data_IF_214103127813
#
_entry.id   IF_214103127813
#
_cell.length_a   1.000
_cell.length_b   1.000
_cell.length_c   1.000
_cell.angle_alpha   90.00
_cell.angle_beta   90.00
_cell.angle_gamma   90.00
#
_symmetry.space_group_name_H-M   'P 1'
#
loop_
_entity.id
_entity.type
_entity.pdbx_description
1 polymer ?
#
# COMPACT_ATOMS: atom_id res chain seq x y z
N UNK A 1 16.23 -9.80 6.53
CA UNK A 1 14.44 -9.80 5.32
C UNK A 1 14.26 -7.65 5.41
N UNK A 2 14.25 -7.47 4.44
CA UNK A 2 14.27 -6.39 3.94
C UNK A 2 12.43 -5.87 3.99
N UNK A 3 12.50 -4.65 4.55
CA UNK A 3 10.62 -4.44 4.99
C UNK A 3 10.39 -3.53 3.29
N UNK A 4 10.26 -4.50 1.78
CA UNK A 4 9.94 -3.25 0.95
C UNK A 4 8.80 -2.11 1.24
N UNK A 5 9.32 -1.09 0.76
CA UNK A 5 8.62 0.10 0.76
C UNK A 5 7.58 -0.29 0.32
N UNK A 6 6.27 0.61 1.35
CA UNK A 6 4.67 0.30 0.86
C UNK A 6 3.76 1.29 0.27
N UNK A 7 4.45 2.59 -0.19
CA UNK A 7 4.16 3.74 -0.93
C UNK A 7 4.24 2.96 -2.20
N UNK A 8 2.87 2.69 -2.83
CA UNK A 8 3.14 2.22 -4.52
C UNK A 8 2.75 3.49 -5.23
N UNK A 9 3.26 3.60 -6.62
CA UNK A 9 2.65 4.31 -7.58
C UNK A 9 1.82 3.19 -8.43
N UNK A 10 0.37 3.35 -8.53
CA UNK A 10 -0.13 2.65 -9.49
C UNK A 10 -0.85 3.37 -10.76
N UNK A 11 -0.78 3.00 -12.17
CA UNK A 11 -1.37 3.17 -13.37
C UNK A 11 -2.32 1.92 -13.99
N UNK A 12 -2.17 0.55 -12.90
CA UNK A 12 -3.60 -0.10 -13.46
C UNK A 12 -4.86 0.75 -13.36
N UNK A 13 -5.97 -0.13 -13.99
CA UNK A 13 -7.47 0.66 -13.74
C UNK A 13 -8.01 0.12 -12.16
N UNK A 14 -8.12 1.10 -11.30
CA UNK A 14 -8.73 0.96 -10.13
C UNK A 14 -9.37 -0.37 -9.64
N UNK A 15 -10.39 -0.56 -10.05
CA UNK A 15 -10.92 -1.34 -10.01
C UNK A 15 -10.32 -2.73 -9.89
N UNK A 16 -8.94 -3.18 -10.87
CA UNK A 16 -8.23 -4.39 -10.55
C UNK A 16 -7.26 -4.48 -9.36
N UNK A 17 -7.27 -2.50 -9.10
CA UNK A 17 -6.08 -3.00 -7.76
C UNK A 17 -7.03 -2.92 -6.59
N UNK A 18 -8.67 -2.17 -6.47
CA UNK A 18 -9.32 -2.59 -5.38
C UNK A 18 -9.60 -4.20 -4.96
N UNK A 19 -10.05 -5.07 -6.44
CA UNK A 19 -9.98 -6.50 -6.30
C UNK A 19 -9.11 -6.96 -5.52
N UNK A 20 -7.63 -6.82 -6.44
CA UNK A 20 -6.35 -7.49 -5.65
C UNK A 20 -6.40 -6.96 -4.21
N UNK A 21 -6.10 -5.65 -4.23
CA UNK A 21 -5.96 -5.39 -2.86
C UNK A 21 -7.22 -6.26 -1.54
N UNK A 22 -8.64 -6.04 -1.90
CA UNK A 22 -9.28 -7.12 -1.27
C UNK A 22 -9.20 -8.51 -1.07
N UNK A 23 -8.49 -9.06 -2.56
CA UNK A 23 -8.18 -10.56 -2.20
C UNK A 23 -6.67 -10.74 -1.58
N UNK A 24 -5.96 -9.78 -0.71
CA UNK A 24 -5.16 -9.67 -0.01
C UNK A 24 -5.53 -9.28 1.45
N UNK A 25 -6.30 -8.36 1.57
CA UNK A 25 -7.18 -8.15 2.73
C UNK A 25 -8.20 -9.61 3.15
N UNK A 26 -8.74 -10.65 2.60
CA UNK A 26 -9.47 -11.59 2.75
C UNK A 26 -8.00 -12.47 3.01
N UNK A 27 -7.03 -12.32 2.31
CA UNK A 27 -5.80 -12.93 2.97
C UNK A 27 -5.25 -12.63 4.23
N UNK A 28 -5.82 -11.20 5.28
CA UNK A 28 -5.63 -11.18 5.89
C UNK A 28 -3.87 -10.25 6.14
N UNK A 29 -3.53 -10.24 4.98
CA UNK A 29 -2.30 -9.49 4.82
C UNK A 29 -2.49 -7.80 5.12
N UNK A 30 -3.31 -7.02 4.37
CA UNK A 30 -4.23 -6.14 4.51
C UNK A 30 -5.20 -5.30 5.15
N UNK A 31 -4.99 -4.98 6.32
CA UNK A 31 -6.19 -4.35 6.65
C UNK A 31 -6.64 -2.69 6.68
N UNK A 32 -5.48 -1.98 6.07
CA UNK A 32 -6.36 -0.69 5.48
C UNK A 32 -5.65 -0.24 4.07
N UNK A 33 -6.08 0.16 3.03
CA UNK A 33 -5.53 1.01 1.91
C UNK A 33 -5.76 2.56 1.79
N UNK A 34 -4.84 3.04 1.47
CA UNK A 34 -5.33 5.02 1.91
C UNK A 34 -4.45 5.34 0.20
N UNK A 35 -5.28 5.54 -0.53
CA UNK A 35 -5.38 6.43 -1.84
C UNK A 35 -5.15 7.59 -1.87
N UNK A 36 -4.03 7.80 -2.42
CA UNK A 36 -3.73 9.53 -3.11
C UNK A 36 -4.57 9.67 -4.04
N UNK A 37 -5.33 10.32 -4.18
CA UNK A 37 -6.39 10.53 -5.74
C UNK A 37 -6.05 12.16 -5.95
N UNK A 38 -5.52 12.07 -7.42
CA UNK A 38 -5.16 13.79 -7.91
C UNK A 38 -4.73 13.46 -9.34
N UNK A 39 -4.66 14.47 -10.11
CA UNK A 39 -4.50 14.83 -11.41
C UNK A 39 -3.27 15.22 -11.95
N UNK A 40 -2.72 15.53 -13.13
CA UNK A 40 -1.32 16.26 -13.13
C UNK A 40 -1.75 17.42 -13.20
N UNK A 41 -2.70 18.24 -12.59
CA UNK A 41 -2.66 19.90 -11.89
C UNK A 41 -2.53 19.83 -10.75
N UNK A 42 -2.64 19.06 -9.72
CA UNK A 42 -2.49 18.87 -8.02
C UNK A 42 -1.26 18.65 -7.86
N UNK A 43 0.00 19.56 -8.83
CA UNK A 43 1.07 19.58 -8.64
C UNK A 43 1.53 19.86 -6.64
N UNK A 44 1.03 20.69 -5.76
CA UNK A 44 1.71 21.16 -4.90
C UNK A 44 1.25 20.25 -4.12
N UNK A 45 0.02 19.38 -4.08
CA UNK A 45 -0.36 17.70 -3.31
C UNK A 45 0.97 16.74 -3.63
N UNK A 46 1.07 16.48 -4.60
CA UNK A 46 2.50 15.74 -5.13
C UNK A 46 3.67 15.85 -4.63
N UNK A 47 4.26 17.31 -4.21
CA UNK A 47 5.68 17.93 -3.87
C UNK A 47 5.19 17.48 -2.20
N UNK A 48 3.80 17.92 -1.26
CA UNK A 48 3.64 17.69 -0.35
C UNK A 48 4.03 16.17 0.07
N UNK A 49 3.11 15.05 -0.79
CA UNK A 49 3.39 13.24 -0.50
C UNK A 49 4.48 13.37 -0.66
N UNK A 50 6.02 13.75 -1.47
CA UNK A 50 6.89 13.33 -1.92
C UNK A 50 7.40 13.86 -1.07
N UNK A 51 7.28 14.77 -0.42
CA UNK A 51 8.40 15.61 0.78
C UNK A 51 8.64 14.58 1.67
N UNK A 52 6.70 14.01 2.26
CA UNK A 52 6.10 13.49 3.60
C UNK A 52 6.74 11.93 3.06
N UNK A 53 7.02 11.68 1.67
CA UNK A 53 7.04 9.89 1.32
C UNK A 53 7.64 9.47 2.65
N UNK A 54 9.13 9.46 2.64
CA UNK A 54 9.34 8.48 4.04
C UNK A 54 8.70 8.72 5.17
N UNK A 55 8.04 9.69 5.56
CA UNK A 55 7.65 9.65 6.72
C UNK A 55 5.84 8.70 6.91
N UNK A 56 5.80 9.62 5.74
CA UNK A 56 4.10 8.59 5.27
C UNK A 56 4.42 7.52 5.35
N UNK A 57 5.42 6.14 4.63
CA UNK A 57 6.07 5.07 4.34
C UNK A 57 6.75 4.91 6.14
N UNK A 58 6.60 5.49 6.75
CA UNK A 58 6.99 5.31 8.00
C UNK A 58 5.45 5.26 8.60
N UNK A 59 5.30 5.49 8.91
CA UNK A 59 3.54 6.01 9.43
C UNK A 59 2.48 4.90 8.79
N UNK A 60 2.90 4.43 7.42
CA UNK A 60 2.14 3.27 7.06
C UNK A 60 3.04 1.64 6.86
N UNK A 61 4.36 2.09 7.55
CA UNK A 61 4.85 0.82 7.67
C UNK A 61 4.86 -0.45 8.23
N UNK A 62 3.60 -0.74 8.40
CA UNK A 62 2.76 -1.88 8.82
C UNK A 62 2.58 -2.65 7.89
N UNK A 63 2.71 -3.82 7.64
CA UNK A 63 2.47 -4.51 6.75
C UNK A 63 0.83 -4.98 6.39
N UNK A 64 0.27 -4.49 6.97
CA UNK A 64 -1.28 -4.77 6.99
C UNK A 64 -2.00 -2.91 6.73
N UNK A 65 -0.95 -2.35 6.30
CA UNK A 65 -1.51 -0.99 5.20
C UNK A 65 -0.64 -0.78 3.96
N UNK A 66 -1.28 -0.51 3.11
CA UNK A 66 -0.53 0.32 1.91
C UNK A 66 -1.20 1.21 1.19
N UNK A 67 -0.05 2.40 0.62
CA UNK A 67 -0.14 3.41 0.36
C UNK A 67 -0.37 3.31 -0.87
N UNK A 68 -1.34 3.89 -2.02
CA UNK A 68 -1.47 3.93 -3.43
C UNK A 68 -1.36 5.66 -3.82
N UNK A 69 -0.70 5.48 -4.59
CA UNK A 69 -0.81 6.87 -5.47
C UNK A 69 -1.44 6.82 -7.11
N UNK A 70 -2.50 7.68 -7.08
CA UNK A 70 -2.62 7.24 -8.46
C UNK A 70 -2.68 8.99 -8.82
N UNK A 71 -1.50 9.49 -8.63
CA UNK A 71 -0.87 10.85 -8.99
C UNK A 71 -0.22 11.46 -10.03
N UNK A 72 -0.21 11.51 -11.30
CA UNK A 72 1.08 11.60 -11.97
C UNK A 72 1.97 13.26 -11.42
N UNK A 73 2.73 13.28 -11.95
CA UNK A 73 3.79 14.16 -12.03
C UNK A 73 3.38 15.41 -12.62
N UNK A 74 3.40 16.66 -12.92
CA UNK A 74 3.06 17.73 -13.43
C UNK A 74 3.86 17.99 -14.27
N UNK A 75 3.65 18.23 -15.93
CA UNK A 75 4.33 18.79 -17.20
C UNK A 75 5.62 19.37 -16.80
N UNK A 76 5.78 20.31 -15.92
CA UNK A 76 7.09 21.41 -15.65
C UNK A 76 8.06 20.31 -15.11
N UNK A 77 7.73 19.33 -14.16
CA UNK A 77 8.26 18.60 -13.64
C UNK A 77 8.80 17.06 -13.79
N UNK A 78 8.35 16.27 -15.07
CA UNK A 78 8.44 15.38 -15.79
C UNK A 78 10.00 14.55 -15.33
N UNK A 79 10.98 15.45 -15.13
CA UNK A 79 12.27 15.41 -14.46
C UNK A 79 12.59 15.01 -13.15
N UNK A 80 11.33 15.69 -12.37
CA UNK A 80 11.37 15.06 -10.92
C UNK A 80 10.83 13.78 -10.77
N UNK A 81 10.15 12.80 -12.08
CA UNK A 81 9.87 11.27 -11.68
C UNK A 81 11.23 11.03 -11.03
N UNK A 82 12.05 11.03 -10.81
CA UNK A 82 13.14 10.50 -10.00
C UNK A 82 13.19 10.67 -8.49
N UNK A 83 12.10 11.63 -8.14
CA UNK A 83 11.74 11.87 -6.61
C UNK A 83 10.90 10.75 -6.57
N UNK A 84 10.14 10.18 -7.49
CA UNK A 84 9.07 9.46 -7.50
C UNK A 84 9.28 7.91 -7.62
N UNK A 85 10.42 7.76 -8.28
CA UNK A 85 11.30 6.73 -8.13
C UNK A 85 11.53 5.91 -7.10
N UNK A 86 11.23 7.03 -6.15
CA UNK A 86 11.53 6.47 -4.38
C UNK A 86 10.48 5.71 -3.73
N UNK A 87 9.26 5.50 -4.57
CA UNK A 87 8.11 4.74 -4.08
C UNK A 87 8.05 3.31 -5.48
N UNK A 88 7.87 2.01 -4.50
CA UNK A 88 7.41 0.88 -4.88
C UNK A 88 6.79 1.20 -6.41
N UNK A 89 6.54 0.59 -7.50
CA UNK A 89 5.87 0.96 -8.57
C UNK A 89 5.27 -0.77 -8.59
N UNK A 90 3.63 -0.72 -8.65
CA UNK A 90 2.58 -1.96 -8.93
C UNK A 90 3.17 -2.77 -9.92
N UNK A 91 3.82 -2.22 -11.02
CA UNK A 91 4.37 -3.09 -12.06
C UNK A 91 5.65 -2.70 -12.53
N UNK A 92 6.40 -3.08 -12.98
CA UNK A 92 7.58 -2.86 -14.12
C UNK A 92 7.64 -2.36 -15.27
N UNK A 93 7.64 -1.16 -15.59
CA UNK A 93 6.79 -0.14 -17.29
C UNK A 93 8.29 0.05 -17.82
N UNK A 94 8.66 -0.01 -18.86
CA UNK A 94 9.91 0.30 -19.37
C UNK A 94 9.98 1.96 -19.96
N UNK A 95 9.34 2.57 -19.46
CA UNK A 95 9.21 4.27 -20.06
C UNK A 95 10.30 5.63 -20.06
N UNK A 96 11.05 5.04 -19.18
CA UNK A 96 12.40 6.13 -19.18
C UNK A 96 12.48 6.92 -19.98
N UNK A 97 12.70 6.50 -21.35
CA UNK A 97 13.03 7.07 -22.30
C UNK A 97 12.47 7.91 -23.59
N UNK A 98 10.92 7.62 -23.75
CA UNK A 98 9.45 7.64 -24.49
C UNK A 98 8.67 9.12 -23.75
N UNK A 99 8.79 10.33 -24.49
CA UNK A 99 7.97 11.39 -23.60
C UNK A 99 6.78 10.87 -24.55
N UNK A 100 6.14 9.69 -25.37
CA UNK A 100 4.48 10.02 -25.81
C UNK A 100 4.03 8.63 -24.60
N UNK A 101 4.95 7.94 -23.93
CA UNK A 101 4.75 6.48 -23.07
C UNK A 101 4.43 7.44 -22.13
N UNK A 102 5.36 8.42 -21.13
CA UNK A 102 5.21 9.23 -20.37
C UNK A 102 4.13 9.82 -20.45
N UNK A 103 3.55 10.74 -21.30
CA UNK A 103 2.34 11.25 -21.77
C UNK A 103 0.96 10.46 -21.51
N UNK A 104 1.31 8.97 -21.67
CA UNK A 104 -0.05 8.20 -21.97
C UNK A 104 -0.20 7.75 -20.65
N UNK A 105 0.99 7.42 -19.91
CA UNK A 105 0.67 7.02 -17.85
C UNK A 105 0.33 8.24 -17.43
N UNK A 106 0.67 9.54 -17.66
CA UNK A 106 0.25 10.71 -16.91
C UNK A 106 -1.64 10.67 -16.74
N UNK A 107 -1.78 11.11 -18.45
CA UNK A 107 -2.99 10.93 -18.93
C UNK A 107 -3.83 9.27 -18.13
N UNK A 108 -3.33 8.37 -17.72
CA UNK A 108 -4.04 7.14 -17.19
C UNK A 108 -4.27 7.06 -15.81
N UNK A 109 -2.93 8.09 -15.19
CA UNK A 109 -3.43 8.05 -14.25
C UNK A 109 -4.22 9.00 -13.09
N UNK A 110 -4.17 10.08 -13.99
CA UNK A 110 -5.33 11.41 -14.06
C UNK A 110 -6.57 10.60 -13.78
N UNK A 111 -6.72 9.81 -15.19
CA UNK A 111 -8.19 8.86 -15.58
C UNK A 111 -8.43 7.99 -14.55
N UNK A 112 -7.66 7.54 -13.68
CA UNK A 112 -8.13 6.55 -12.69
C UNK A 112 -8.34 7.12 -11.00
N UNK A 113 -7.51 8.35 -11.26
CA UNK A 113 -7.88 9.11 -9.89
C UNK A 113 -9.37 9.33 -9.91
N UNK A 114 -9.80 9.55 -11.07
CA UNK A 114 -11.20 9.89 -11.24
C UNK A 114 -12.12 8.87 -11.31
N UNK A 115 -12.15 7.89 -11.74
CA UNK A 115 -12.76 6.76 -11.93
C UNK A 115 -12.78 6.19 -10.27
N UNK A 116 -11.78 5.99 -9.34
CA UNK A 116 -11.48 5.45 -8.38
C UNK A 116 -12.66 6.79 -7.74
N UNK A 117 -12.70 7.83 -7.72
CA UNK A 117 -13.32 8.56 -6.79
C UNK A 117 -14.61 8.66 -6.94
N UNK A 118 -15.27 8.26 -8.60
CA UNK A 118 -16.72 7.68 -8.96
C UNK A 118 -17.47 6.29 -8.17
N UNK A 119 -16.17 5.56 -8.14
CA UNK A 119 -16.27 4.01 -7.54
C UNK A 119 -16.35 3.80 -6.14
N UNK A 120 -15.90 4.95 -5.86
CA UNK A 120 -15.89 5.19 -4.09
C UNK A 120 -16.96 6.16 -3.59
N UNK A 121 -17.83 6.96 -4.69
CA UNK A 121 -18.73 7.76 -4.43
C UNK A 121 -18.39 9.36 -3.92
N UNK A 122 -17.19 9.39 -3.91
CA UNK A 122 -15.98 10.68 -3.76
C UNK A 122 -16.69 11.82 -4.85
N UNK A 123 -17.41 13.00 -4.17
CA UNK A 123 -17.81 13.96 -5.13
C UNK A 123 -16.38 14.70 -5.74
N UNK A 124 -16.20 14.79 -7.30
CA UNK A 124 -14.98 14.98 -7.73
C UNK A 124 -14.62 16.52 -7.78
N UNK A 125 -15.39 17.50 -7.55
CA UNK A 125 -15.08 18.51 -6.72
C UNK A 125 -14.43 18.60 -5.67
N UNK A 126 -14.23 17.54 -4.66
CA UNK A 126 -13.38 17.45 -3.49
C UNK A 126 -11.92 16.85 -3.59
N UNK A 127 -11.60 16.46 -5.08
CA UNK A 127 -10.35 16.40 -5.76
C UNK A 127 -9.29 17.41 -5.59
N UNK A 128 -8.19 17.48 -5.22
CA UNK A 128 -7.52 16.06 -4.79
C UNK A 128 -8.23 15.82 -3.56
N UNK A 129 -7.38 14.35 -3.12
CA UNK A 129 -7.64 14.05 -1.54
C UNK A 129 -7.07 12.84 -1.36
N UNK A 130 -7.43 12.49 -0.14
CA UNK A 130 -6.79 11.35 0.28
C UNK A 130 -8.10 10.35 1.00
N UNK A 131 -8.19 8.85 0.27
CA UNK A 131 -9.28 8.16 0.53
C UNK A 131 -8.54 6.75 1.65
N UNK A 132 -9.39 6.22 2.79
CA UNK A 132 -9.16 5.65 3.59
C UNK A 132 -10.54 4.75 3.19
N UNK A 133 -9.72 3.24 3.10
CA UNK A 133 -10.32 1.58 3.13
C UNK A 133 -9.94 0.81 3.92
N UNK A 134 -10.96 0.53 4.41
CA UNK A 134 -10.81 -0.58 5.60
C UNK A 134 -11.25 -1.98 4.95
N UNK A 135 -10.47 -3.30 4.97
CA UNK A 135 -10.26 -4.14 4.70
C UNK A 135 -11.71 -5.60 5.29
N UNK A 136 -12.06 -4.65 6.32
CA UNK A 136 -13.07 -5.37 6.81
C UNK A 136 -14.34 -4.17 5.95
N UNK A 137 -14.33 -3.18 6.00
CA UNK A 137 -15.93 -2.64 5.47
C UNK A 137 -15.22 -1.91 3.89
N UNK A 138 -15.84 -3.02 2.82
CA UNK A 138 -15.30 -2.63 1.62
C UNK A 138 -15.98 -1.37 1.16
N UNK A 139 -17.54 -1.16 1.43
CA UNK A 139 -18.16 -0.30 0.63
C UNK A 139 -18.10 1.12 1.98
N UNK A 140 -17.19 1.07 2.69
CA UNK A 140 -16.93 2.27 3.64
C UNK A 140 -15.77 3.10 3.45
N UNK A 141 -15.74 4.08 3.00
CA UNK A 141 -14.83 4.90 2.65
C UNK A 141 -14.87 6.68 3.43
N UNK A 142 -13.76 6.42 3.75
CA UNK A 142 -13.48 8.03 5.06
C UNK A 142 -12.49 8.70 3.76
N UNK A 143 -13.06 10.05 4.03
CA UNK A 143 -12.14 11.06 2.61
C UNK A 143 -11.84 12.35 3.39
N UNK A 144 -10.36 12.74 3.27
CA UNK A 144 -10.06 13.44 3.35
C UNK A 144 -9.38 14.70 2.03
N UNK A 145 -10.60 15.30 1.92
CA UNK A 145 -10.46 16.87 0.68
C UNK A 145 -9.38 17.91 1.12
N UNK A 146 -8.47 18.15 0.29
CA UNK A 146 -7.25 18.47 0.22
C UNK A 146 -7.32 19.86 -0.26
N UNK A 147 -8.50 20.23 -1.43
CA UNK A 147 -8.59 21.65 -1.91
C UNK A 147 -8.56 22.61 -1.69
N UNK A 148 -9.12 22.70 0.36
CA UNK A 148 -9.26 23.74 0.58
C UNK A 148 -7.87 23.69 2.13
N UNK A 149 -7.21 22.89 2.41
CA UNK A 149 -6.53 22.43 3.31
C UNK A 149 -5.16 21.19 2.78
N UNK A 150 -4.21 22.18 2.78
CA UNK A 150 -2.95 21.11 1.93
C UNK A 150 -2.89 19.96 3.24
N UNK A 151 -1.52 18.75 2.68
CA UNK A 151 -1.57 18.12 3.44
C UNK A 151 -0.61 18.42 4.39
N UNK A 152 0.41 19.87 4.07
CA UNK A 152 1.12 19.84 5.19
C UNK A 152 0.03 20.30 6.54
N UNK A 153 -1.16 20.88 6.33
CA UNK A 153 -1.49 21.08 7.87
C UNK A 153 -2.36 19.74 8.30
N UNK A 154 -2.87 19.06 7.30
CA UNK A 154 -3.50 17.88 8.00
C UNK A 154 -2.40 16.91 8.44
N UNK A 155 -0.98 16.46 8.13
CA UNK A 155 -0.31 16.08 8.24
C UNK A 155 0.07 15.48 9.69
N UNK A 156 0.03 16.31 10.89
CA UNK A 156 0.01 15.73 11.86
C UNK A 156 -0.69 14.80 12.61
N UNK A 157 -2.47 15.60 12.14
CA UNK A 157 -3.51 14.69 13.28
C UNK A 157 -4.02 13.52 12.06
N UNK A 158 -3.34 13.28 10.62
CA UNK A 158 -3.12 11.89 10.49
C UNK A 158 -1.88 11.17 10.90
N UNK A 159 -0.72 11.48 11.27
CA UNK A 159 -0.05 11.18 11.93
C UNK A 159 -0.43 10.66 13.38
N UNK A 160 -0.86 11.28 14.18
CA UNK A 160 -1.65 10.96 15.42
C UNK A 160 -2.32 10.00 15.30
N UNK A 161 -3.56 9.75 14.24
CA UNK A 161 -4.66 8.84 14.30
C UNK A 161 -4.22 7.62 13.99
N UNK A 162 -3.00 7.36 12.66
CA UNK A 162 -2.15 6.42 12.56
C UNK A 162 -1.29 5.35 13.55
N UNK A 163 -0.36 6.51 14.07
CA UNK A 163 0.62 6.57 15.05
C UNK A 163 -0.26 5.75 16.11
N UNK A 164 -1.38 6.41 16.66
CA UNK A 164 -2.23 5.59 17.62
C UNK A 164 -3.19 4.27 17.86
N UNK A 165 -3.27 4.45 15.81
CA UNK A 165 -4.15 2.99 15.77
C UNK A 165 -3.15 1.49 15.73
N UNK A 166 -1.89 2.20 15.47
CA UNK A 166 -0.48 1.36 15.87
C UNK A 166 -0.16 0.82 17.13
N UNK A 167 -0.25 1.76 17.79
CA UNK A 167 0.14 2.18 19.48
C UNK A 167 -0.78 0.84 20.35
N UNK A 168 -2.35 0.97 20.04
CA UNK A 168 -3.52 0.59 20.20
C UNK A 168 -3.76 -0.63 20.13
N UNK A 169 -2.24 -1.39 19.16
CA UNK A 169 -2.49 -2.93 18.56
C UNK A 169 -1.97 -3.52 18.41
N UNK A 170 -0.36 -2.81 19.29
CA UNK A 170 0.89 -3.61 19.14
C UNK A 170 1.03 -4.84 19.18
N UNK A 171 0.35 -5.40 20.51
CA UNK A 171 0.60 -6.67 20.85
C UNK A 171 -0.20 -7.77 19.59
N UNK A 172 -1.39 -7.09 18.86
CA UNK A 172 -1.97 -8.13 18.12
C UNK A 172 -1.23 -8.10 16.58
N UNK A 173 -0.24 -7.13 16.82
CA UNK A 173 0.08 -7.25 15.29
C UNK A 173 1.78 -8.15 15.70
N UNK A 174 2.17 -8.19 17.07
CA UNK A 174 3.44 -8.84 17.40
C UNK A 174 3.26 -10.04 16.78
N UNK A 175 1.74 -10.74 17.94
CA UNK A 175 1.45 -12.04 17.76
C UNK A 175 0.89 -12.88 16.44
N UNK A 176 0.18 -11.56 15.55
CA UNK A 176 0.64 -11.95 14.28
C UNK A 176 1.40 -12.23 13.58
N UNK A 177 2.58 -11.52 13.42
CA UNK A 177 3.48 -11.61 12.73
C UNK A 177 4.14 -12.82 13.71
N UNK A 178 3.88 -13.22 14.43
CA UNK A 178 4.68 -14.62 15.10
C UNK A 178 3.84 -15.86 14.66
N UNK A 179 2.76 -16.02 14.69
CA UNK A 179 1.96 -16.62 14.27
C UNK A 179 2.12 -17.46 12.33
N UNK A 180 2.04 -16.38 11.92
CA UNK A 180 2.23 -16.23 10.38
C UNK A 180 4.04 -16.82 10.29
N UNK A 181 4.51 -15.89 11.01
CA UNK A 181 6.41 -16.77 11.16
C UNK A 181 6.68 -18.48 11.10
N UNK A 182 5.80 -18.71 12.21
CA UNK A 182 5.44 -20.35 12.81
C UNK A 182 4.76 -20.70 11.86
N UNK A 183 3.75 -20.37 11.10
CA UNK A 183 2.89 -21.20 10.55
C UNK A 183 3.64 -21.74 9.06
N UNK A 184 4.29 -20.37 8.35
CA UNK A 184 5.33 -20.66 7.19
C UNK A 184 5.79 -21.33 7.72
N UNK A 185 6.60 -21.51 8.97
CA UNK A 185 8.19 -22.44 8.66
C UNK A 185 7.11 -24.01 8.94
N UNK A 186 6.41 -23.75 9.55
CA UNK A 186 5.02 -25.15 9.54
C UNK A 186 5.52 -25.86 8.31
N UNK A 187 4.76 -24.78 7.57
CA UNK A 187 4.37 -25.64 5.92
C UNK A 187 5.84 -25.60 5.46
N UNK A 188 6.62 -24.72 5.48
CA UNK A 188 7.91 -24.78 4.83
C UNK A 188 8.59 -26.85 5.38
N UNK A 189 8.63 -26.88 6.41
CA UNK A 189 9.14 -27.79 7.55
C UNK A 189 7.85 -29.19 6.84
N UNK A 190 6.86 -28.98 6.42
CA UNK A 190 6.05 -30.15 6.22
C UNK A 190 6.17 -30.63 4.40
N UNK A 191 6.69 -29.57 3.78
CA UNK A 191 6.87 -29.49 2.39
C UNK A 191 7.84 -30.18 2.34
N UNK A 192 8.82 -29.55 3.14
CA UNK A 192 10.75 -30.57 3.56
C UNK A 192 10.20 -31.59 3.60
N UNK A 193 9.95 -32.01 4.48
CA UNK A 193 9.58 -33.68 4.97
C UNK A 193 9.06 -34.41 4.02
N UNK A 194 8.20 -33.97 3.20
CA UNK A 194 7.79 -34.83 2.08
C UNK A 194 9.18 -35.33 0.74
N UNK A 195 9.36 -33.90 0.30
CA UNK A 195 10.65 -33.85 -0.34
C UNK A 195 12.11 -34.92 0.42
N UNK A 196 11.95 -35.02 1.64
CA UNK A 196 13.06 -35.79 1.79
C UNK A 196 12.44 -37.30 2.25
N UNK A 197 11.22 -37.67 2.05
CA UNK A 197 10.56 -39.18 2.19
C UNK A 197 10.87 -39.23 0.82
N UNK A 198 10.24 -38.52 0.18
CA UNK A 198 10.91 -39.16 -1.84
C UNK A 198 11.92 -39.22 -2.05
N UNK A 199 12.98 -38.52 -1.73
CA UNK A 199 14.44 -38.28 -2.26
C UNK A 199 15.27 -40.02 -1.43
N UNK A 200 14.62 -40.36 -0.40
CA UNK A 200 14.58 -41.88 0.43
C UNK A 200 13.89 -42.65 -0.38
N UNK A 201 12.60 -42.93 -0.75
CA UNK A 201 12.24 -43.61 -1.77
C UNK A 201 12.81 -43.57 -3.05
N UNK A 202 13.27 -42.66 -3.61
CA UNK A 202 13.99 -42.79 -4.90
C UNK A 202 15.57 -43.42 -4.83
N UNK A 203 15.76 -44.06 -3.79
CA UNK A 203 17.41 -45.29 -3.54
C UNK A 203 19.16 -43.85 -3.60
N UNK A 204 18.30 -42.92 -4.75
CA UNK A 204 19.65 -41.91 -5.55
C UNK A 204 20.53 -41.38 -4.62
N UNK A 205 20.16 -41.12 -3.12
CA UNK A 205 21.25 -40.42 -2.35
C UNK A 205 21.22 -40.32 -0.70
N UNK A 206 21.20 -41.59 -0.21
CA UNK A 206 21.24 -41.70 1.61
C UNK A 206 21.77 -40.82 2.26
N UNK A 207 23.17 -40.37 1.79
CA UNK A 207 23.52 -39.29 2.32
C UNK A 207 23.63 -37.86 2.22
N UNK A 208 22.43 -37.76 0.98
CA UNK A 208 21.73 -35.83 1.10
C UNK A 208 20.71 -36.33 2.00
N UNK A 209 19.94 -37.39 2.27
CA UNK A 209 18.85 -37.23 3.29
C UNK A 209 19.24 -36.54 5.00
N UNK A 210 20.50 -36.49 4.60
CA UNK A 210 20.84 -36.25 6.33
C UNK A 210 21.66 -34.53 6.01
N UNK A 211 21.91 -33.99 4.84
CA UNK A 211 22.11 -32.54 4.38
C UNK A 211 21.07 -31.78 4.18
N UNK A 212 19.74 -32.22 3.94
CA UNK A 212 18.43 -31.46 3.63
C UNK A 212 17.63 -30.77 4.68
N UNK A 213 17.72 -31.38 5.55
CA UNK A 213 17.65 -30.89 7.02
C UNK A 213 17.78 -29.83 7.13
N UNK A 214 19.30 -29.34 6.75
CA UNK A 214 20.13 -28.34 7.20
C UNK A 214 19.69 -27.40 6.43
N UNK A 215 19.68 -27.73 4.98
CA UNK A 215 19.43 -27.13 4.14
C UNK A 215 18.27 -26.38 3.92
N UNK A 216 16.69 -26.92 4.59
CA UNK A 216 15.98 -26.33 4.71
C UNK A 216 15.63 -25.69 5.91
N UNK A 217 16.41 -25.92 6.68
CA UNK A 217 16.13 -24.60 7.53
C UNK A 217 16.75 -23.50 7.65
N UNK A 218 18.25 -23.46 6.73
CA UNK A 218 18.71 -22.04 5.58
C UNK A 218 17.76 -21.52 4.28
N UNK A 219 16.59 -22.44 4.66
CA UNK A 219 15.80 -22.06 2.90
C UNK A 219 14.77 -20.93 4.31
N UNK A 220 14.88 -21.12 5.35
CA UNK A 220 13.95 -20.42 6.17
C UNK A 220 14.48 -18.48 5.69
N UNK A 221 15.77 -18.27 5.52
CA UNK A 221 16.76 -17.75 5.70
C UNK A 221 16.78 -17.64 4.09
N UNK A 222 16.91 -18.35 3.11
CA UNK A 222 17.48 -18.56 1.87
C UNK A 222 16.69 -19.61 1.11
N UNK A 223 15.78 -19.27 0.21
CA UNK A 223 15.02 -20.42 -0.34
C UNK A 223 16.22 -20.93 -1.31
N UNK A 224 16.80 -19.88 -2.18
CA UNK A 224 18.29 -20.41 -3.19
C UNK A 224 19.08 -21.72 -2.46
N UNK A 225 19.09 -22.04 -1.03
CA UNK A 225 20.04 -23.52 -0.57
C UNK A 225 19.41 -24.51 -1.11
N UNK A 226 17.87 -24.77 -0.95
CA UNK A 226 17.74 -25.61 -1.26
C UNK A 226 17.70 -26.15 -3.05
N UNK A 227 17.55 -24.82 -3.57
CA UNK A 227 18.27 -25.04 -5.21
C UNK A 227 19.17 -25.08 -5.41
N UNK A 228 20.10 -24.68 -5.32
CA UNK A 228 21.80 -25.19 -4.86
C UNK A 228 22.07 -26.36 -4.43
N UNK A 229 21.34 -27.13 -3.37
CA UNK A 229 21.64 -27.94 -2.88
C UNK A 229 21.15 -29.38 -4.53
N UNK A 230 19.76 -29.11 -4.49
CA UNK A 230 19.01 -30.02 -5.66
C UNK A 230 20.10 -29.84 -6.79
N UNK A 231 20.38 -28.89 -7.51
CA UNK A 231 21.12 -28.39 -9.05
C UNK A 231 22.50 -29.43 -8.76
N UNK A 232 23.30 -28.78 -7.87
CA UNK A 232 24.56 -29.36 -7.55
C UNK A 232 24.84 -31.02 -7.55
N UNK A 233 23.31 -31.51 -7.31
CA UNK A 233 23.55 -33.34 -7.00
C UNK A 233 22.48 -33.66 -7.84
N UNK A 234 22.21 -33.15 -9.02
CA UNK A 234 21.28 -33.59 -10.42
C UNK A 234 20.22 -34.40 -9.73
N UNK A 235 19.54 -33.30 -8.73
CA UNK A 235 18.08 -34.00 -7.54
C UNK A 235 16.70 -33.82 -8.75
N UNK A 236 16.36 -34.32 -8.59
CA UNK A 236 14.72 -34.07 -9.01
C UNK A 236 13.78 -34.89 -8.14
N UNK A 237 12.48 -34.78 -7.82
CA UNK A 237 11.37 -35.18 -6.84
C UNK A 237 10.52 -35.10 -7.30
N UNK A 238 10.05 -36.27 -7.50
CA UNK A 238 8.38 -36.74 -7.95
C UNK A 238 7.68 -36.73 -6.34
N UNK A 239 6.51 -35.26 -6.84
CA UNK A 239 5.45 -34.68 -5.59
C UNK A 239 4.08 -34.96 -6.03
N UNK A 240 3.31 -36.27 -5.68
CA UNK A 240 2.38 -36.12 -6.43
C UNK A 240 2.18 -35.99 -7.74
N UNK A 241 2.53 -36.67 -8.59
CA UNK A 241 2.90 -36.98 -9.95
C UNK A 241 3.49 -35.79 -10.65
N UNK A 242 3.83 -34.83 -10.26
CA UNK A 242 4.78 -34.19 -10.60
C UNK A 242 6.49 -33.77 -10.35
N UNK A 243 7.29 -34.33 -11.43
CA UNK A 243 8.83 -33.96 -11.50
C UNK A 243 9.02 -32.76 -10.84
N UNK A 244 9.77 -32.32 -9.76
CA UNK A 244 9.70 -31.31 -9.41
C UNK A 244 11.89 -31.30 -9.18
N UNK A 245 12.10 -30.21 -10.10
CA UNK A 245 13.43 -29.37 -9.74
C UNK A 245 13.73 -28.42 -8.88
N UNK A 246 15.20 -28.47 -8.88
CA UNK A 246 15.15 -27.08 -7.50
C UNK A 246 14.72 -26.06 -7.44
N UNK A 247 14.44 -25.17 -9.31
CA UNK A 247 13.51 -24.38 -9.46
C UNK A 247 12.08 -24.49 -8.72
N UNK A 248 11.15 -25.67 -9.28
CA UNK A 248 9.91 -26.07 -8.97
C UNK A 248 9.76 -26.28 -7.65
N UNK A 249 10.73 -26.59 -6.81
CA UNK A 249 10.94 -26.39 -5.57
C UNK A 249 11.24 -25.09 -4.44
N UNK A 250 12.10 -24.33 -5.23
CA UNK A 250 12.41 -22.81 -4.51
C UNK A 250 11.01 -21.84 -4.78
N UNK A 251 10.49 -22.23 -6.34
CA UNK A 251 9.14 -21.58 -6.57
C UNK A 251 8.25 -22.24 -5.71
N UNK A 252 8.08 -23.30 -5.75
CA UNK A 252 6.94 -24.06 -4.47
C UNK A 252 6.95 -23.79 -3.28
N UNK A 253 7.81 -23.12 -1.94
CA UNK A 253 8.13 -22.75 -1.18
C UNK A 253 7.92 -21.33 -1.19
N UNK A 254 8.51 -20.72 -2.22
CA UNK A 254 7.80 -18.74 -2.03
C UNK A 254 6.37 -18.82 -2.28
N UNK A 255 5.30 -19.76 -2.86
CA UNK A 255 4.24 -20.11 -3.13
C UNK A 255 3.51 -20.14 -1.67
N UNK A 256 3.83 -21.57 -0.80
CA UNK A 256 3.58 -21.28 0.23
C UNK A 256 3.49 -20.72 1.17
N UNK A 257 4.78 -20.10 1.80
CA UNK A 257 5.20 -18.62 2.01
C UNK A 257 4.30 -17.51 2.34
N UNK A 258 3.42 -17.23 0.44
CA UNK A 258 2.47 -16.59 0.33
C UNK A 258 1.03 -16.63 0.46
N UNK A 259 0.94 -18.06 0.86
CA UNK A 259 -0.59 -18.49 1.36
C UNK A 259 -1.43 -18.69 2.78
N UNK A 260 -0.19 -18.31 3.57
CA UNK A 260 -0.13 -18.87 4.75
C UNK A 260 -0.86 -17.95 6.17
N UNK A 261 -2.09 -17.70 5.37
CA UNK A 261 -2.56 -16.44 6.10
C UNK A 261 -3.88 -17.09 7.45
N UNK A 262 -4.23 -17.64 6.66
CA UNK A 262 -5.38 -18.48 6.98
C UNK A 262 -5.80 -19.03 8.73
N UNK A 263 -4.39 -19.07 9.50
CA UNK A 263 -3.98 -19.66 10.33
C UNK A 263 -3.67 -18.53 11.71
N UNK A 264 -3.76 -17.47 11.33
CA UNK A 264 -2.89 -16.30 11.94
C UNK A 264 -4.07 -15.49 12.70
N UNK A 265 -3.90 -15.17 14.24
CA UNK A 265 -4.67 -14.33 15.07
C UNK A 265 -5.04 -13.76 14.59
N UNK A 266 -6.65 -12.72 14.26
CA UNK A 266 -7.18 -11.64 13.61
C UNK A 266 -6.72 -10.81 13.60
N UNK A 267 -6.21 -10.13 12.48
CA UNK A 267 -5.57 -8.49 12.85
C UNK A 267 -6.97 -7.86 13.03
N UNK A 268 -6.75 -6.37 13.43
CA UNK A 268 -7.19 -5.51 14.03
C UNK A 268 -7.68 -4.63 13.03
N UNK A 269 -9.15 -4.16 12.81
CA UNK A 269 -9.43 -3.11 11.70
C UNK A 269 -9.18 -2.14 12.08
N UNK A 270 -8.94 -1.01 11.09
CA UNK A 270 -9.22 0.66 11.14
C UNK A 270 -10.02 1.04 11.54
N UNK A 271 -10.26 1.88 12.71
CA UNK A 271 -11.53 2.58 12.15
C UNK A 271 -11.14 3.73 11.87
N UNK A 272 -12.07 4.02 10.38
CA UNK A 272 -12.20 4.69 9.30
C UNK A 272 -13.00 5.83 10.39
N UNK A 273 -13.92 6.27 11.40
CA UNK A 273 -14.44 7.58 12.18
C UNK A 273 -13.21 8.09 12.69
N UNK A 274 -12.43 7.63 12.99
CA UNK A 274 -10.94 8.80 13.59
C UNK A 274 -10.57 9.46 11.99
N UNK A 275 -10.63 9.23 10.61
CA UNK A 275 -10.31 9.87 9.72
C UNK A 275 -11.33 10.93 9.63
N UNK A 276 -12.42 10.62 10.08
CA UNK A 276 -13.55 11.28 9.42
C UNK A 276 -13.79 12.32 10.07
N UNK A 277 -13.20 12.13 11.37
CA UNK A 277 -13.24 13.38 12.55
C UNK A 277 -12.26 14.11 12.14
N UNK A 278 -11.14 13.72 11.67
CA UNK A 278 -10.17 14.59 10.77
C UNK A 278 -10.83 15.27 9.42
N UNK A 279 -11.79 14.85 8.88
CA UNK A 279 -11.89 15.44 7.72
C UNK A 279 -13.63 16.39 7.96
N UNK A 280 -13.85 15.97 8.82
CA UNK A 280 -15.06 16.93 9.33
C UNK A 280 -14.33 18.65 10.15
N UNK A 281 -13.52 17.89 10.91
CA UNK A 281 -12.54 19.19 11.82
C UNK A 281 -12.09 20.18 10.74
N UNK A 282 -11.29 19.75 9.57
CA UNK A 282 -10.80 20.36 8.48
C UNK A 282 -12.28 20.74 7.65
N UNK A 283 -13.02 20.42 7.48
CA UNK A 283 -14.62 21.41 6.54
C UNK A 283 -14.98 21.96 7.14
N UNK A 284 -14.82 22.18 8.96
CA UNK A 284 -15.24 23.20 9.71
C UNK A 284 -14.31 24.51 9.82
N UNK A 285 -13.03 24.44 10.00
CA UNK A 285 -12.05 25.10 10.31
C UNK A 285 -12.53 25.84 8.71
N UNK A 286 -12.73 25.56 7.87
CA UNK A 286 -12.57 26.14 5.97
C UNK A 286 -14.19 26.81 6.07
N UNK A 287 -15.56 26.45 6.95
CA UNK A 287 -15.81 27.15 6.58
C UNK A 287 -16.31 28.28 7.51
N UNK A 288 -15.40 28.19 8.64
CA UNK A 288 -15.26 29.00 9.78
C UNK A 288 -14.33 30.10 9.03
N UNK A 289 -13.46 30.13 8.27
CA UNK A 289 -12.37 31.19 7.67
C UNK A 289 -12.97 31.60 6.37
N UNK A 290 -14.07 30.77 5.37
CA UNK A 290 -14.93 31.33 4.98
C UNK A 290 -16.00 32.14 4.99
N UNK A 291 -16.65 31.74 6.03
CA UNK A 291 -17.50 32.80 6.97
C UNK A 291 -17.17 34.18 7.90
N UNK A 292 -15.76 33.89 8.10
CA UNK A 292 -14.76 35.13 8.81
C UNK A 292 -14.77 35.74 7.51
N UNK A 293 -14.39 35.69 6.43
CA UNK A 293 -13.80 36.44 4.96
C UNK A 293 -15.37 36.74 4.69
N UNK A 294 -16.28 36.31 4.56
CA UNK A 294 -17.26 37.16 3.90
C UNK A 294 -18.00 37.77 4.94
N UNK A 295 -17.82 37.60 6.59
CA UNK A 295 -18.11 38.73 7.31
C UNK A 295 -17.32 39.55 7.23
N UNK A 296 -15.95 39.83 6.97
CA UNK A 296 -15.02 40.88 6.79
C UNK A 296 -15.58 41.67 5.54
N UNK A 297 -15.56 41.19 4.00
CA UNK A 297 -16.34 41.68 2.83
C UNK A 297 -17.82 41.97 3.23
N UNK A 298 -18.28 42.06 3.90
CA UNK A 298 -19.58 42.20 4.64
C UNK A 298 -19.40 43.86 5.21
N UNK A 299 -18.61 43.67 6.07
CA UNK A 299 -17.99 45.03 6.42
C UNK A 299 -17.27 46.29 6.11
N UNK A 300 -16.04 45.56 4.59
CA UNK A 300 -16.01 46.76 4.46
C UNK A 300 -17.08 47.01 3.14
N UNK A 301 -18.41 46.44 2.60
CA UNK A 301 -18.88 46.79 1.65
C UNK A 301 -19.60 47.85 2.61
N UNK A 302 -20.47 47.84 3.91
CA UNK A 302 -20.79 48.66 4.71
C UNK A 302 -20.16 49.92 4.96
N UNK A 303 -18.40 50.11 5.36
CA UNK A 303 -17.50 51.03 5.70
C UNK A 303 -17.86 51.32 3.85
N UNK A 304 -17.80 51.03 2.95
CA UNK A 304 -17.73 51.38 1.18
C UNK A 304 -18.81 52.44 1.08
N UNK A 305 -19.88 51.67 1.46
CA UNK A 305 -21.38 52.28 1.45
C UNK A 305 -21.70 53.73 2.48
N UNK A 306 -21.19 53.69 3.56
CA UNK A 306 -21.02 55.19 4.70
C UNK A 306 -19.90 55.71 4.25
N UNK A 307 -18.80 55.83 3.25
CA UNK A 307 -18.17 56.63 3.19
C UNK A 307 -18.36 57.31 1.79
N UNK A 308 -19.26 56.14 0.97
CA UNK A 308 -19.99 56.85 -0.52
C UNK A 308 -21.59 57.72 -0.46
N UNK A 309 -22.43 57.35 0.74
CA UNK A 309 -23.20 58.01 1.04
C UNK A 309 -23.16 59.09 2.17
N UNK A 310 -21.72 59.56 2.90
CA UNK A 310 -22.10 60.49 3.83
C UNK A 310 -21.59 62.30 2.87
N UNK A 311 -21.32 62.04 1.91
CA UNK A 311 -21.54 63.81 1.46
C UNK A 311 -23.03 63.98 0.52
N UNK A 312 -24.08 63.51 1.11
CA UNK A 312 -25.49 63.55 0.54
C UNK A 312 -26.50 63.79 2.19
#
# INVERSE_FOLDING_TARGET
>A
MEIERLMMISYDPGSVVLERMWQRGVLGQTRLLVLFLGSEYDRDFLVEVIRYGHDLDNLLHGKFCIGLLFMPPPPERREQLRAVERFKRFHELPWRDDPELTEQLVRRMSAESYNLARLLSIPLQDLPGIAFLSASEPDAVAFIPLAHSPLTQIYPDLRRVMSKWYEDNRQTFERYKADLQFAQNEQVASFARQVQIEIGRSGKAAHLVKKLPHAIGRAEEDPSNIRNLMVRHGLSVELSGVSLDGHAIEKRIIELKSRTSSTASPLPDFDLDRVRRVSRKIQLEHAVSVGAERGKGILEWIKLLRETLSPL
#
